data_IF_497884656669
#
_entry.id   IF_497884656669
#
_cell.length_a   1.000
_cell.length_b   1.000
_cell.length_c   1.000
_cell.angle_alpha   90.00
_cell.angle_beta   90.00
_cell.angle_gamma   90.00
#
_symmetry.space_group_name_H-M   'P 1'
#
loop_
_entity.id
_entity.type
_entity.pdbx_description
1 polymer ?
#
# COMPACT_ATOMS: atom_id res chain seq x y z
N UNK A 1 1.91 5.07 -10.21
CA UNK A 1 1.42 3.17 -9.87
C UNK A 1 1.31 3.00 -8.56
N UNK A 2 -0.06 2.92 -8.00
CA UNK A 2 -0.51 2.53 -6.43
C UNK A 2 -1.83 2.32 -6.48
N UNK A 3 -2.51 2.13 -5.31
CA UNK A 3 -3.65 2.06 -5.22
C UNK A 3 -3.75 2.72 -3.65
N UNK A 4 -4.92 3.30 -3.51
CA UNK A 4 -5.54 3.92 -2.14
C UNK A 4 -5.57 2.93 -0.78
N UNK A 5 -4.55 3.08 0.20
CA UNK A 5 -4.51 2.67 1.80
C UNK A 5 -5.21 3.32 2.40
N UNK A 6 -6.28 2.60 3.55
CA UNK A 6 -6.80 3.64 3.95
C UNK A 6 -6.80 3.93 5.10
N UNK A 7 -6.05 5.12 5.39
CA UNK A 7 -5.72 5.79 6.43
C UNK A 7 -6.73 6.89 7.11
N UNK A 8 -7.54 6.20 8.62
CA UNK A 8 -8.63 6.77 9.17
C UNK A 8 -7.96 7.94 9.80
N UNK A 9 -8.89 8.75 9.86
CA UNK A 9 -8.88 10.02 11.00
C UNK A 9 -8.97 9.48 12.80
N UNK A 10 -7.62 9.89 13.24
CA UNK A 10 -7.27 9.97 14.82
C UNK A 10 -6.70 8.32 14.93
N UNK A 11 -6.41 7.77 13.95
CA UNK A 11 -5.29 6.57 14.05
C UNK A 11 -4.05 7.53 14.69
N UNK A 12 -3.28 6.56 15.56
CA UNK A 12 -2.31 6.92 16.50
C UNK A 12 -0.58 6.08 16.16
N UNK A 13 -0.81 5.86 14.19
CA UNK A 13 0.80 5.44 14.13
C UNK A 13 0.43 4.93 12.38
N UNK A 14 1.75 4.92 11.72
CA UNK A 14 1.15 4.52 10.64
C UNK A 14 2.04 3.45 10.37
N UNK A 15 2.42 2.33 9.34
CA UNK A 15 3.78 2.11 9.02
C UNK A 15 4.91 2.43 8.71
N UNK A 16 5.99 1.83 9.55
CA UNK A 16 7.48 2.42 9.66
C UNK A 16 8.04 2.81 8.45
N UNK A 17 7.90 1.93 7.25
CA UNK A 17 7.87 2.29 5.85
C UNK A 17 7.61 3.69 5.60
N UNK A 18 6.42 4.38 6.06
CA UNK A 18 5.80 5.38 5.84
C UNK A 18 6.72 6.79 6.40
N UNK A 19 7.14 6.49 7.35
CA UNK A 19 8.48 6.96 8.72
C UNK A 19 9.63 7.53 7.73
N UNK A 20 9.89 6.05 7.26
CA UNK A 20 11.45 6.35 6.83
C UNK A 20 11.33 7.39 5.70
N UNK A 21 12.69 8.17 5.98
CA UNK A 21 12.98 8.80 4.87
C UNK A 21 13.24 8.31 3.64
N UNK A 22 12.73 8.52 2.14
CA UNK A 22 13.09 8.26 1.13
C UNK A 22 14.46 9.14 0.59
N UNK A 23 14.62 10.03 0.79
CA UNK A 23 15.97 11.59 0.29
C UNK A 23 16.75 11.60 1.16
N UNK A 24 16.96 11.25 2.70
CA UNK A 24 18.11 11.55 3.42
C UNK A 24 19.23 10.81 3.35
N UNK A 25 19.12 9.57 3.51
CA UNK A 25 20.10 8.30 3.39
C UNK A 25 19.97 7.67 2.07
N UNK A 26 19.59 7.93 0.93
CA UNK A 26 19.37 7.39 -0.45
C UNK A 26 18.37 6.47 -0.79
N UNK A 27 18.94 5.79 -1.94
CA UNK A 27 17.93 4.29 -1.92
C UNK A 27 18.07 3.27 -0.53
N UNK A 28 16.99 2.72 -0.72
CA UNK A 28 16.40 2.05 0.46
C UNK A 28 14.80 1.56 0.70
N UNK A 29 15.15 0.15 0.87
CA UNK A 29 13.93 -1.16 0.78
C UNK A 29 13.46 -0.92 2.00
N UNK A 30 13.60 -0.13 2.58
CA UNK A 30 13.32 0.82 3.77
C UNK A 30 11.59 1.25 3.49
N UNK A 31 11.81 2.23 2.76
CA UNK A 31 10.99 3.63 2.63
C UNK A 31 10.08 3.25 1.34
N UNK A 32 8.78 3.28 2.10
CA UNK A 32 7.44 3.22 0.75
C UNK A 32 7.93 4.30 -0.07
N UNK A 33 8.26 5.30 -0.05
CA UNK A 33 8.62 5.86 -1.57
C UNK A 33 9.06 5.24 -1.93
N UNK A 34 10.75 5.05 -2.06
CA UNK A 34 11.26 4.55 -2.83
C UNK A 34 11.03 2.91 -3.33
N UNK A 35 9.88 2.45 -2.40
CA UNK A 35 9.00 1.11 -3.10
C UNK A 35 8.15 1.43 -4.29
N UNK A 36 7.40 2.40 -4.61
CA UNK A 36 6.68 2.74 -5.59
C UNK A 36 7.28 4.16 -6.65
N UNK A 37 8.33 4.56 -6.15
CA UNK A 37 9.15 5.55 -6.94
C UNK A 37 9.55 4.20 -8.20
N UNK A 38 10.48 3.03 -7.36
CA UNK A 38 11.04 2.06 -8.25
C UNK A 38 10.09 1.36 -8.83
N UNK A 39 8.72 1.26 -8.16
CA UNK A 39 7.88 0.32 -9.67
C UNK A 39 6.93 1.40 -10.15
N UNK A 40 6.57 2.33 -10.43
CA UNK A 40 6.87 3.73 -10.99
C UNK A 40 7.95 3.73 -12.41
N UNK A 41 8.73 3.91 -12.17
CA UNK A 41 10.23 4.11 -12.84
C UNK A 41 10.09 3.20 -13.87
N UNK A 42 9.98 1.51 -13.48
CA UNK A 42 10.16 0.75 -13.99
C UNK A 42 8.65 0.16 -15.04
N UNK A 43 7.46 0.76 -14.40
CA UNK A 43 6.32 0.53 -15.32
C UNK A 43 6.36 1.30 -16.57
N UNK A 44 7.46 2.96 -16.02
CA UNK A 44 7.24 3.75 -17.45
C UNK A 44 7.98 3.49 -18.46
N UNK A 45 8.66 2.84 -18.23
CA UNK A 45 9.86 1.82 -19.36
C UNK A 45 9.27 1.82 -20.45
N UNK A 46 8.09 0.68 -20.03
CA UNK A 46 7.29 0.03 -21.03
C UNK A 46 5.42 -0.04 -21.43
N UNK A 47 5.09 1.55 -20.77
CA UNK A 47 3.99 1.70 -19.97
C UNK A 47 2.72 1.04 -20.78
N UNK A 48 3.45 0.60 -22.19
CA UNK A 48 1.84 0.07 -23.07
C UNK A 48 1.88 -1.08 -22.39
N UNK A 49 3.00 -1.96 -22.18
CA UNK A 49 2.62 -3.59 -22.27
C UNK A 49 2.57 -3.68 -20.03
N UNK A 50 3.27 -3.09 -19.93
CA UNK A 50 3.91 -3.38 -18.15
C UNK A 50 1.98 -3.05 -17.39
N UNK A 51 1.61 -1.81 -17.92
CA UNK A 51 0.67 -1.13 -17.31
C UNK A 51 -0.87 -2.30 -16.68
N UNK A 52 -0.95 -3.46 -18.16
CA UNK A 52 -1.30 -4.51 -17.85
C UNK A 52 -1.08 -5.20 -16.81
N UNK A 53 0.06 -5.72 -16.09
CA UNK A 53 0.66 -6.98 -15.60
C UNK A 53 -0.02 -5.87 -13.70
N UNK A 54 0.27 -4.68 -13.96
CA UNK A 54 0.49 -3.77 -12.84
C UNK A 54 -1.45 -3.47 -12.87
N UNK A 55 -2.27 -3.43 -13.51
CA UNK A 55 -3.57 -3.53 -13.20
C UNK A 55 -4.09 -4.74 -12.53
N UNK A 56 -3.50 -6.26 -13.55
CA UNK A 56 -3.59 -6.94 -12.99
C UNK A 56 -3.84 -7.68 -11.55
N UNK A 57 -2.94 -6.99 -10.67
CA UNK A 57 -2.43 -6.97 -9.11
C UNK A 57 -3.41 -6.00 -9.00
N UNK A 58 -3.53 -4.87 -8.94
CA UNK A 58 -3.76 -3.70 -8.50
C UNK A 58 -5.46 -3.36 -8.34
N UNK A 59 -6.29 -3.74 -9.45
CA UNK A 59 -7.52 -3.55 -9.38
C UNK A 59 -8.37 -4.28 -8.67
N UNK A 60 -8.00 -5.93 -8.45
CA UNK A 60 -8.68 -6.90 -7.25
C UNK A 60 -8.16 -6.09 -5.70
N UNK A 61 -7.29 -5.66 -5.53
CA UNK A 61 -6.91 -5.79 -4.20
C UNK A 61 -7.46 -4.13 -3.95
N UNK A 62 -7.64 -3.42 -4.86
CA UNK A 62 -8.33 -1.65 -4.32
C UNK A 62 -9.76 -2.26 -4.45
N UNK A 63 -10.59 -3.10 -5.05
CA UNK A 63 -11.94 -4.22 -4.87
C UNK A 63 -12.09 -4.32 -3.88
N UNK A 64 -11.25 -5.28 -3.25
CA UNK A 64 -11.42 -5.55 -1.96
C UNK A 64 -11.57 -4.20 -0.86
N UNK A 65 -10.37 -3.70 -0.98
CA UNK A 65 -10.50 -2.45 0.04
C UNK A 65 -11.44 -1.69 0.16
N UNK A 66 -12.66 -1.23 -1.03
CA UNK A 66 -13.76 -0.86 -1.44
C UNK A 66 -14.57 -1.58 -0.99
N UNK A 67 -14.90 -2.48 -1.10
CA UNK A 67 -15.67 -3.64 -1.11
C UNK A 67 -15.98 -3.89 0.78
N UNK A 68 -14.33 -4.49 1.70
CA UNK A 68 -14.64 -4.31 2.99
C UNK A 68 -14.63 -2.78 4.15
N UNK A 69 -14.95 -1.70 2.92
CA UNK A 69 -14.69 -0.94 3.94
C UNK A 69 -16.02 -0.65 4.94
N UNK A 70 -17.46 -1.13 4.28
CA UNK A 70 -18.35 -0.44 5.13
C UNK A 70 -18.23 -1.31 6.58
N UNK A 71 -17.79 -2.63 6.53
CA UNK A 71 -18.23 -3.68 7.31
C UNK A 71 -16.58 -3.19 8.49
N UNK A 72 -15.57 -2.99 8.02
CA UNK A 72 -14.62 -2.11 8.86
C UNK A 72 -15.35 -1.06 9.61
N UNK A 73 -15.76 -0.13 9.07
CA UNK A 73 -16.42 1.12 9.63
C UNK A 73 -17.20 0.74 10.79
N UNK A 74 -18.09 -0.15 9.99
CA UNK A 74 -19.40 -0.41 11.33
C UNK A 74 -18.84 -0.93 12.57
N UNK A 75 -17.70 -2.25 12.34
CA UNK A 75 -17.17 -2.71 13.14
C UNK A 75 -16.33 -1.46 14.39
N UNK A 76 -15.62 -0.53 13.87
CA UNK A 76 -15.02 0.69 14.37
C UNK A 76 -16.22 1.45 14.91
N UNK A 77 -17.00 1.54 14.39
CA UNK A 77 -18.11 2.50 15.11
C UNK A 77 -18.71 1.58 16.61
N UNK A 78 -19.17 0.19 16.39
CA UNK A 78 -19.64 -0.39 17.39
C UNK A 78 -18.65 -0.63 18.58
N UNK A 79 -17.29 -0.78 18.17
CA UNK A 79 -15.97 -0.22 19.40
C UNK A 79 -16.26 0.56 20.11
N UNK A 80 -16.17 1.83 18.93
CA UNK A 80 -16.47 3.14 19.91
C UNK A 80 -17.13 3.52 20.59
N UNK A 81 -18.39 3.05 20.39
CA UNK A 81 -19.82 2.99 21.37
C UNK A 81 -19.77 2.20 22.91
N UNK A 82 -18.56 1.63 22.78
CA UNK A 82 -18.44 0.80 23.89
C UNK A 82 -16.69 1.58 24.55
N UNK A 83 -16.03 1.30 23.43
CA UNK A 83 -14.71 1.95 24.17
C UNK A 83 -14.26 2.62 22.80
N UNK A 84 -13.84 4.22 23.13
CA UNK A 84 -13.15 4.94 21.64
C UNK A 84 -11.80 4.05 21.65
N UNK A 85 -10.74 3.86 22.97
CA UNK A 85 -9.68 3.51 22.53
C UNK A 85 -9.65 2.47 21.59
N UNK A 86 -10.68 1.64 22.29
CA UNK A 86 -10.35 0.15 21.33
C UNK A 86 -10.62 0.19 19.75
N UNK A 87 -11.92 1.47 19.38
CA UNK A 87 -11.49 1.10 18.10
C UNK A 87 -10.58 2.21 17.49
N UNK A 88 -10.33 3.41 17.82
CA UNK A 88 -8.51 3.71 17.62
C UNK A 88 -7.53 3.08 17.55
N UNK A 89 -7.45 1.97 18.26
CA UNK A 89 -6.67 0.55 18.18
C UNK A 89 -6.96 0.13 16.89
N UNK A 90 -7.80 -0.47 16.75
CA UNK A 90 -8.24 -1.29 15.72
C UNK A 90 -8.80 -0.58 14.64
N UNK A 91 -8.49 0.46 14.28
CA UNK A 91 -7.83 1.20 12.77
C UNK A 91 -6.95 1.88 12.73
N UNK A 92 -6.27 1.68 13.68
CA UNK A 92 -4.68 1.49 13.64
C UNK A 92 -3.68 0.98 13.17
N UNK A 93 -4.40 -0.36 13.82
CA UNK A 93 -4.11 -1.61 13.56
C UNK A 93 -4.21 -2.15 12.03
N UNK A 94 -5.52 -1.67 11.67
CA UNK A 94 -6.18 -1.69 10.19
C UNK A 94 -5.29 -1.10 9.19
N UNK A 95 -5.03 0.08 9.29
CA UNK A 95 -4.30 1.15 8.66
C UNK A 95 -2.63 1.06 8.23
N UNK A 96 -2.22 -0.02 9.61
CA UNK A 96 -0.82 -0.36 9.57
C UNK A 96 -0.85 -1.81 8.69
N UNK A 97 -1.54 -2.92 8.91
CA UNK A 97 -1.61 -3.73 7.95
C UNK A 97 -1.84 -3.45 6.86
N UNK A 98 -2.66 -2.89 5.92
CA UNK A 98 -2.94 -2.54 4.54
C UNK A 98 -1.93 -1.80 4.40
N UNK A 99 -0.61 -1.36 4.97
CA UNK A 99 0.04 0.11 4.62
C UNK A 99 0.85 -0.57 4.25
N UNK A 100 1.54 -1.96 5.34
CA UNK A 100 2.17 -3.05 4.80
C UNK A 100 2.23 -3.66 3.95
N UNK A 101 0.98 -4.33 3.96
CA UNK A 101 0.59 -5.03 2.53
C UNK A 101 0.76 -4.33 1.26
N UNK A 102 0.26 -3.14 1.26
CA UNK A 102 0.71 -2.72 0.21
C UNK A 102 2.19 -2.15 -0.57
N UNK A 103 2.65 -1.70 0.51
CA UNK A 103 4.25 -1.50 0.37
C UNK A 103 5.11 -2.83 -0.11
N UNK A 104 4.07 -3.86 0.62
CA UNK A 104 5.04 -5.19 0.16
C UNK A 104 4.71 -5.49 -1.29
N UNK A 105 3.51 -5.46 -1.33
CA UNK A 105 3.02 -5.87 -2.86
C UNK A 105 3.65 -5.22 -4.21
N UNK A 106 4.28 -3.54 -3.59
CA UNK A 106 4.33 -2.59 -4.63
C UNK A 106 5.99 -2.99 -4.92
N UNK A 107 6.87 -3.55 -4.09
CA UNK A 107 8.14 -4.16 -3.82
C UNK A 107 8.25 -5.81 -4.71
N UNK A 108 7.64 -6.36 -4.22
CA UNK A 108 6.95 -7.95 -5.55
C UNK A 108 6.37 -7.75 -6.94
N UNK A 109 5.73 -7.02 -7.10
CA UNK A 109 5.26 -6.38 -8.44
C UNK A 109 6.59 -5.63 -9.53
N UNK A 110 6.91 -4.90 -8.33
CA UNK A 110 8.45 -3.96 -8.99
C UNK A 110 9.51 -5.08 -9.47
N UNK A 111 9.68 -6.26 -8.64
CA UNK A 111 10.38 -7.52 -8.86
C UNK A 111 10.23 -8.13 -9.78
N UNK A 112 9.34 -8.78 -9.60
CA UNK A 112 8.16 -9.60 -11.35
C UNK A 112 8.65 -8.50 -12.41
N UNK A 113 7.90 -7.35 -12.58
CA UNK A 113 8.49 -6.51 -13.62
C UNK A 113 9.82 -6.64 -14.06
N UNK A 114 10.63 -6.49 -13.35
CA UNK A 114 12.53 -6.84 -13.43
C UNK A 114 12.45 -7.52 -14.33
N UNK A 115 12.12 -8.65 -13.50
CA UNK A 115 12.32 -10.41 -14.12
C UNK A 115 11.57 -10.69 -15.16
N UNK A 116 10.24 -9.75 -15.62
CA UNK A 116 9.36 -10.57 -16.95
C UNK A 116 10.43 -9.98 -17.80
N UNK A 117 10.74 -8.88 -17.69
CA UNK A 117 10.91 -7.79 -18.96
C UNK A 117 12.30 -7.47 -19.37
N UNK A 118 13.18 -8.56 -18.02
CA UNK A 118 14.59 -8.56 -18.52
C UNK A 118 14.87 -9.04 -19.76
N UNK A 119 15.89 -8.12 -20.77
CA UNK A 119 16.58 -8.34 -21.74
C UNK A 119 15.67 -7.84 -23.07
N UNK A 120 14.41 -7.22 -22.38
CA UNK A 120 13.08 -6.89 -22.96
C UNK A 120 12.89 -5.51 -22.98
N UNK A 121 13.78 -4.59 -22.45
CA UNK A 121 13.42 -3.43 -22.19
C UNK A 121 13.72 -2.68 -23.31
#
# INVERSE_FOLDING_TARGET
>A
TSIYVPLYCGITDVPESFKTPGRKTGYSRKSAWWAFNRLGTLTAQRWGDMRHNVTEVWSPMQQELFTNQPDIEQQALSLHKKNPQKARTFLTDYSIKWGNTVVQKAWDLGDMLWTRYDEKF
#
